data_IF_012544947705
#
_entry.id   IF_012544947705
#
_cell.length_a   1.000
_cell.length_b   1.000
_cell.length_c   1.000
_cell.angle_alpha   90.00
_cell.angle_beta   90.00
_cell.angle_gamma   90.00
#
_symmetry.space_group_name_H-M   'P 1'
#
loop_
_entity.id
_entity.type
_entity.pdbx_description
1 polymer ?
#
# COMPACT_ATOMS: atom_id res chain seq x y z
N UNK A 1 14.27 -16.62 -25.69
CA UNK A 1 13.95 -15.45 -25.06
C UNK A 1 12.60 -15.30 -25.79
N UNK A 2 11.48 -16.63 -24.94
CA UNK A 2 10.25 -16.48 -25.33
C UNK A 2 9.17 -15.26 -25.55
N UNK A 3 8.85 -14.59 -26.58
CA UNK A 3 8.45 -13.33 -26.54
C UNK A 3 6.66 -14.06 -26.61
N UNK A 4 6.09 -13.74 -25.65
CA UNK A 4 4.68 -13.92 -25.56
C UNK A 4 4.15 -13.43 -26.64
N UNK A 5 2.62 -13.69 -27.34
CA UNK A 5 2.16 -13.11 -27.90
C UNK A 5 1.11 -12.00 -27.20
N UNK A 6 1.15 -10.99 -27.89
CA UNK A 6 0.11 -9.68 -27.33
C UNK A 6 -1.03 -9.54 -26.71
N UNK A 7 -1.34 -10.91 -26.83
CA UNK A 7 -3.05 -10.85 -26.35
C UNK A 7 -3.37 -11.75 -25.10
N UNK A 8 -2.87 -12.64 -24.49
CA UNK A 8 -2.46 -13.79 -23.90
C UNK A 8 -1.75 -13.25 -22.53
N UNK A 9 -3.00 -12.50 -21.84
CA UNK A 9 -2.05 -12.37 -20.26
C UNK A 9 -1.98 -13.96 -19.88
N UNK A 10 -0.89 -14.30 -19.61
CA UNK A 10 -0.36 -15.56 -19.04
C UNK A 10 -0.65 -15.94 -17.76
N UNK A 11 -0.99 -17.39 -17.33
CA UNK A 11 -1.87 -17.58 -16.30
C UNK A 11 -1.25 -16.97 -14.78
N UNK A 12 0.81 -17.18 -15.74
CA UNK A 12 1.68 -17.41 -14.65
C UNK A 12 1.65 -15.93 -13.96
N UNK A 13 1.74 -14.81 -14.84
CA UNK A 13 1.56 -13.73 -14.72
C UNK A 13 0.59 -13.54 -13.41
N UNK A 14 -0.88 -13.56 -13.73
CA UNK A 14 -1.82 -13.77 -13.19
C UNK A 14 -1.77 -14.27 -11.80
N UNK A 15 -0.95 -15.33 -11.79
CA UNK A 15 -1.14 -16.15 -10.29
C UNK A 15 0.02 -15.40 -9.71
N UNK A 16 1.73 -15.02 -10.35
CA UNK A 16 2.67 -14.21 -10.00
C UNK A 16 1.74 -12.86 -9.15
N UNK A 17 1.33 -12.16 -9.78
CA UNK A 17 0.45 -10.79 -9.25
C UNK A 17 -0.55 -11.41 -8.06
N UNK A 18 -1.21 -11.99 -8.38
CA UNK A 18 -2.10 -12.60 -7.02
C UNK A 18 -1.57 -12.61 -5.74
N UNK A 19 -0.11 -13.24 -5.97
CA UNK A 19 0.84 -13.86 -4.77
C UNK A 19 0.95 -12.76 -4.02
N UNK A 20 1.63 -11.90 -5.17
CA UNK A 20 2.03 -10.60 -4.31
C UNK A 20 0.89 -10.12 -3.25
N UNK A 21 -0.23 -9.85 -4.27
CA UNK A 21 -1.13 -8.90 -3.75
C UNK A 21 -1.65 -9.34 -1.99
N UNK A 22 -1.83 -10.94 -2.13
CA UNK A 22 -2.00 -11.51 -0.95
C UNK A 22 -1.34 -12.04 0.29
N UNK A 23 0.01 -11.96 -0.61
CA UNK A 23 1.69 -11.52 0.95
C UNK A 23 1.28 -10.20 1.28
N UNK A 24 1.32 -9.27 0.31
CA UNK A 24 1.26 -7.95 0.68
C UNK A 24 -0.04 -7.78 1.97
N UNK A 25 -1.10 -7.82 1.12
CA UNK A 25 -2.16 -7.77 2.48
C UNK A 25 -1.93 -8.68 3.97
N UNK A 26 -1.69 -10.27 3.57
CA UNK A 26 -1.20 -11.13 4.85
C UNK A 26 -0.12 -10.57 5.90
N UNK A 27 1.08 -9.79 5.60
CA UNK A 27 2.18 -9.36 6.01
C UNK A 27 1.65 -7.96 6.24
N UNK A 28 0.85 -7.41 5.74
CA UNK A 28 0.11 -5.92 6.45
C UNK A 28 -0.46 -5.87 7.69
N UNK A 29 -1.50 -7.25 8.07
CA UNK A 29 -2.55 -7.57 8.75
C UNK A 29 -1.64 -7.88 10.04
N UNK A 30 -0.61 -8.96 9.91
CA UNK A 30 0.03 -9.50 10.45
C UNK A 30 0.95 -8.53 11.60
N UNK A 31 1.72 -7.70 10.30
CA UNK A 31 2.81 -6.84 11.33
C UNK A 31 2.44 -5.46 11.58
N UNK A 32 1.09 -5.10 10.76
CA UNK A 32 0.39 -3.88 11.96
C UNK A 32 -0.28 -4.44 13.48
N UNK A 33 -0.72 -5.46 13.32
CA UNK A 33 -1.25 -5.97 14.44
C UNK A 33 -0.23 -6.37 15.61
N UNK A 34 1.29 -6.47 15.11
CA UNK A 34 2.43 -7.30 15.58
C UNK A 34 2.72 -5.99 16.65
N UNK A 35 2.86 -4.62 15.05
CA UNK A 35 3.31 -2.99 15.57
C UNK A 35 2.00 -2.77 16.65
N UNK A 36 0.85 -2.87 16.37
CA UNK A 36 0.31 -2.58 17.47
C UNK A 36 0.06 -2.68 18.81
N UNK A 37 0.53 -4.11 18.86
CA UNK A 37 0.90 -4.87 20.34
C UNK A 37 2.19 -4.84 20.96
N UNK A 38 2.66 -4.18 20.76
CA UNK A 38 4.12 -3.23 20.83
C UNK A 38 3.89 -1.87 21.33
N UNK A 39 3.02 -1.01 20.40
CA UNK A 39 2.75 0.31 20.94
C UNK A 39 1.88 0.35 21.96
N UNK A 40 1.00 -0.69 22.39
CA UNK A 40 0.35 -0.43 23.68
C UNK A 40 0.99 -0.27 24.80
N UNK A 41 2.36 -1.05 24.95
CA UNK A 41 2.81 -0.83 25.97
C UNK A 41 3.67 0.54 26.03
N UNK A 42 3.79 1.07 25.36
CA UNK A 42 4.85 2.41 25.63
C UNK A 42 4.34 3.91 24.95
N UNK A 43 3.04 3.60 24.07
CA UNK A 43 2.24 4.34 24.03
C UNK A 43 1.02 5.10 24.44
N UNK A 44 0.17 6.47 23.98
CA UNK A 44 -0.82 6.53 24.83
C UNK A 44 -1.65 6.11 23.85
N UNK A 45 -3.00 5.74 24.58
CA UNK A 45 -4.31 5.20 23.89
C UNK A 45 -4.32 6.12 22.49
N UNK A 46 -5.03 5.09 21.85
CA UNK A 46 -5.31 5.07 20.37
C UNK A 46 -4.04 5.21 19.32
N UNK A 47 -2.83 5.30 19.80
CA UNK A 47 -1.51 5.14 18.69
C UNK A 47 -1.61 3.51 18.49
N UNK A 48 -2.34 2.56 18.88
CA UNK A 48 -2.01 0.91 18.02
C UNK A 48 -3.33 1.23 17.16
N UNK A 49 -4.47 2.12 16.94
CA UNK A 49 -5.23 1.71 15.77
C UNK A 49 -4.67 2.34 14.90
N UNK A 50 -3.36 3.21 15.28
CA UNK A 50 -3.12 4.56 14.08
C UNK A 50 -2.44 3.44 13.48
N UNK A 51 -1.18 3.20 14.25
CA UNK A 51 -0.01 1.72 13.77
C UNK A 51 -0.48 0.82 12.88
N UNK A 52 -1.56 0.06 13.62
CA UNK A 52 -2.43 -0.57 12.36
C UNK A 52 -2.51 -0.59 11.15
N UNK A 53 -3.37 0.41 11.36
CA UNK A 53 -3.65 1.03 10.14
C UNK A 53 -2.94 1.52 9.18
N UNK A 54 -2.20 2.46 9.68
CA UNK A 54 -1.03 2.74 8.57
C UNK A 54 0.01 1.53 7.96
N UNK A 55 0.50 0.46 8.77
CA UNK A 55 1.23 -0.65 8.41
C UNK A 55 0.18 -1.26 7.71
N UNK A 56 -1.03 -1.79 7.54
CA UNK A 56 -1.68 -2.59 6.92
C UNK A 56 -2.03 -2.14 5.50
N UNK A 57 -2.69 -0.60 5.53
CA UNK A 57 -2.76 0.23 4.28
C UNK A 57 -1.22 0.24 3.45
N UNK A 58 -0.72 0.79 4.15
CA UNK A 58 0.65 1.34 3.80
C UNK A 58 1.51 -0.64 2.71
N UNK A 59 1.66 -1.26 3.45
CA UNK A 59 1.84 -2.52 3.09
C UNK A 59 0.90 -3.33 1.61
N UNK A 60 -0.18 -2.79 2.21
CA UNK A 60 -1.11 -3.10 0.70
C UNK A 60 -1.48 -2.05 -0.32
N UNK A 61 -0.82 -0.93 -0.29
CA UNK A 61 -0.56 0.17 -1.22
C UNK A 61 0.88 -0.14 -2.12
N UNK A 62 2.18 -1.07 -1.53
CA UNK A 62 3.30 -1.16 -1.43
C UNK A 62 3.07 -2.75 -2.17
N UNK A 63 2.16 -3.51 -2.16
CA UNK A 63 1.55 -4.79 -2.36
C UNK A 63 0.97 -4.45 -4.02
N UNK A 64 0.18 -3.29 -4.44
CA UNK A 64 -1.04 -2.69 -5.29
C UNK A 64 0.43 -2.27 -5.81
N UNK A 65 1.18 -1.18 -5.92
CA UNK A 65 2.17 -0.93 -6.79
C UNK A 65 3.13 -2.09 -7.45
N UNK A 66 3.39 -3.31 -6.54
CA UNK A 66 4.24 -4.20 -7.27
C UNK A 66 3.77 -4.68 -7.77
N UNK A 67 2.39 -5.49 -8.20
CA UNK A 67 1.44 -5.92 -8.69
C UNK A 67 1.31 -5.03 -10.03
N UNK A 68 0.78 -3.93 -10.59
CA UNK A 68 1.04 -2.88 -11.42
C UNK A 68 2.14 -3.14 -12.06
N UNK A 69 3.25 -3.02 -11.30
CA UNK A 69 4.90 -2.83 -11.96
C UNK A 69 4.95 -4.35 -12.78
N UNK A 70 4.80 -5.35 -11.68
CA UNK A 70 4.23 -6.65 -12.64
C UNK A 70 4.29 -6.47 -13.83
N UNK A 71 2.73 -6.07 -13.81
CA UNK A 71 2.14 -5.95 -15.25
C UNK A 71 2.72 -4.78 -16.34
N UNK A 72 3.86 -4.15 -16.42
CA UNK A 72 4.48 -3.21 -16.97
C UNK A 72 3.98 -2.21 -16.61
N UNK A 73 2.82 -1.62 -15.87
CA UNK A 73 2.73 -0.16 -15.76
C UNK A 73 3.81 0.90 -14.82
N UNK A 74 3.85 1.53 -15.74
CA UNK A 74 5.13 2.83 -15.06
C UNK A 74 4.63 3.04 -13.60
N UNK A 75 4.97 2.84 -12.86
CA UNK A 75 4.82 3.21 -11.53
C UNK A 75 5.25 4.99 -11.43
N UNK A 76 6.19 5.46 -11.85
CA UNK A 76 6.81 6.70 -11.80
C UNK A 76 5.85 7.98 -12.11
N UNK A 77 4.66 7.83 -13.11
CA UNK A 77 3.90 8.50 -13.34
C UNK A 77 2.89 8.18 -12.00
N UNK A 78 2.42 7.24 -11.52
CA UNK A 78 1.55 7.04 -10.58
C UNK A 78 1.48 7.50 -9.04
N UNK A 79 3.23 7.26 -9.09
CA UNK A 79 3.59 8.00 -7.67
C UNK A 79 3.33 9.23 -7.71
N UNK A 80 4.16 9.69 -8.97
CA UNK A 80 4.39 11.39 -9.04
C UNK A 80 2.58 12.11 -8.90
N UNK A 81 1.79 11.04 -9.61
CA UNK A 81 0.35 11.69 -9.18
C UNK A 81 -0.39 11.53 -7.81
N UNK A 82 0.25 10.15 -7.16
CA UNK A 82 -0.11 10.42 -5.72
C UNK A 82 0.73 11.25 -4.57
N UNK A 83 1.83 11.56 -5.25
CA UNK A 83 2.10 12.53 -4.52
C UNK A 83 1.81 14.08 -4.66
N UNK A 84 0.99 14.75 -5.73
CA UNK A 84 0.79 15.35 -5.66
C UNK A 84 -1.02 15.64 -5.16
N UNK A 85 -1.72 14.52 -4.94
CA UNK A 85 -2.56 14.13 -4.66
C UNK A 85 -2.93 13.96 -2.92
N UNK A 86 -1.69 13.57 -2.53
CA UNK A 86 -1.25 13.78 -1.09
C UNK A 86 -0.70 15.35 -0.30
N UNK A 87 -0.47 16.12 -1.01
CA UNK A 87 -0.14 17.43 -1.45
C UNK A 87 -1.47 18.03 -0.96
N UNK A 88 -2.33 17.77 -2.16
CA UNK A 88 -3.62 18.01 -2.41
C UNK A 88 -4.48 18.34 -1.01
N UNK A 89 -4.57 16.97 -0.47
CA UNK A 89 -5.11 16.65 0.69
C UNK A 89 -4.69 17.17 1.82
N UNK A 90 -3.40 17.59 1.95
CA UNK A 90 -2.58 18.06 2.55
C UNK A 90 -3.04 19.40 3.10
N UNK A 91 -3.19 20.38 1.96
CA UNK A 91 -3.67 21.79 1.94
C UNK A 91 -4.74 21.63 2.36
N UNK A 92 -5.75 20.75 2.38
CA UNK A 92 -7.48 20.77 2.16
C UNK A 92 -7.29 20.51 3.88
N UNK A 93 -6.34 19.54 4.41
CA UNK A 93 -6.79 18.85 5.88
C UNK A 93 -6.36 20.42 7.19
N UNK A 94 -4.73 21.13 6.31
CA UNK A 94 -5.12 22.06 7.70
C UNK A 94 -6.19 23.17 7.78
N UNK A 95 -7.07 23.35 7.04
CA UNK A 95 -8.70 23.73 7.74
C UNK A 95 -8.92 22.60 8.53
N UNK A 96 -8.79 22.02 8.53
CA UNK A 96 -9.74 20.90 9.78
C UNK A 96 -8.64 20.79 10.86
N UNK A 97 -7.14 20.53 10.60
CA UNK A 97 -6.43 20.48 11.74
C UNK A 97 -6.23 22.16 12.18
N UNK A 98 -6.42 23.49 11.76
CA UNK A 98 -6.22 24.66 12.22
C UNK A 98 -7.41 24.51 13.26
N UNK A 99 -8.62 23.85 13.50
CA UNK A 99 -9.79 24.04 14.02
C UNK A 99 -9.90 22.61 15.53
N UNK A 100 -8.60 22.00 15.67
CA UNK A 100 -8.62 21.04 16.91
C UNK A 100 -7.47 21.63 17.64
#
# INVERSE_FOLDING_TARGET
MFTLPPFEVPLRLIAETAVILLVAIGAGQLLGRLGASLVRRFAAPGWEMLVQRTVAWGLAGLGMANALSAMGVDLSVLLGAAGFVTVAVGFAAQTSMSNF
#
